data_IF_523611739610
#
_entry.id   IF_523611739610
#
_cell.length_a   1.000
_cell.length_b   1.000
_cell.length_c   1.000
_cell.angle_alpha   90.00
_cell.angle_beta   90.00
_cell.angle_gamma   90.00
#
_symmetry.space_group_name_H-M   'P 1'
#
loop_
_entity.id
_entity.type
_entity.pdbx_description
1 polymer ?
#
# COMPACT_ATOMS: atom_id res chain seq x y z
N UNK A 1 -6.54 3.39 -12.69
CA UNK A 1 -4.95 3.25 -13.71
C UNK A 1 -4.38 5.19 -14.04
N UNK A 2 -4.62 5.82 -14.52
CA UNK A 2 -4.06 7.06 -14.85
C UNK A 2 -3.39 7.31 -13.32
N UNK A 3 -3.92 7.37 -11.77
CA UNK A 3 -3.42 8.12 -10.86
C UNK A 3 -2.19 7.21 -10.17
N UNK A 4 -2.23 5.74 -10.14
CA UNK A 4 -1.34 4.75 -10.08
C UNK A 4 -0.07 4.70 -11.24
N UNK A 5 -0.10 5.13 -12.06
CA UNK A 5 0.70 5.43 -12.78
C UNK A 5 1.61 6.32 -12.91
N UNK A 6 0.88 7.91 -12.38
CA UNK A 6 1.24 8.88 -12.31
C UNK A 6 1.97 9.03 -11.26
N UNK A 7 1.59 8.40 -9.84
CA UNK A 7 2.35 8.01 -8.84
C UNK A 7 3.75 7.36 -8.99
N UNK A 8 3.80 6.24 -9.73
CA UNK A 8 4.78 5.62 -10.23
C UNK A 8 5.67 6.28 -11.29
N UNK A 9 5.36 7.45 -11.52
CA UNK A 9 6.55 7.99 -12.45
C UNK A 9 7.18 9.38 -11.79
N UNK A 10 6.80 9.31 -11.04
CA UNK A 10 6.73 10.94 -9.83
C UNK A 10 7.48 10.24 -8.85
N UNK A 11 7.67 9.08 -8.26
CA UNK A 11 8.52 7.77 -7.40
C UNK A 11 7.43 8.11 -6.31
N UNK A 12 5.98 8.06 -6.22
CA UNK A 12 5.18 8.20 -4.83
C UNK A 12 5.05 6.98 -5.11
N UNK A 13 5.73 5.85 -4.70
CA UNK A 13 5.63 4.44 -5.02
C UNK A 13 4.47 3.65 -3.86
N UNK A 14 5.02 4.32 -2.45
CA UNK A 14 3.78 4.23 -1.38
C UNK A 14 2.24 3.90 -1.83
N UNK A 15 2.12 6.02 -2.34
CA UNK A 15 0.83 5.96 -2.68
C UNK A 15 0.16 5.26 -3.91
N UNK A 16 1.18 4.92 -4.97
CA UNK A 16 0.67 4.06 -5.94
C UNK A 16 -0.08 3.11 -5.17
N UNK A 17 0.78 2.01 -4.47
CA UNK A 17 0.51 1.04 -4.28
C UNK A 17 -0.87 1.05 -3.16
N UNK A 18 -1.07 2.24 -2.39
CA UNK A 18 -2.40 2.22 -1.62
C UNK A 18 -3.20 2.41 -2.84
N UNK A 19 -3.28 3.13 -4.20
CA UNK A 19 -4.36 3.85 -4.52
C UNK A 19 -4.72 2.28 -5.64
N UNK A 20 -3.67 1.36 -5.60
CA UNK A 20 -4.84 -0.19 -5.89
C UNK A 20 -5.60 -0.96 -5.48
N UNK A 21 -6.01 -0.20 -4.39
CA UNK A 21 -6.92 -1.04 -3.42
C UNK A 21 -8.56 -0.12 -3.59
N UNK A 22 -8.48 1.10 -4.36
CA UNK A 22 -9.20 1.97 -5.01
C UNK A 22 -10.49 1.24 -5.76
N UNK A 23 -9.93 0.26 -6.80
CA UNK A 23 -10.68 -0.42 -7.73
C UNK A 23 -11.73 -1.07 -7.71
N UNK A 24 -12.56 -0.85 -8.48
CA UNK A 24 -13.73 -2.04 -8.13
C UNK A 24 -13.75 -3.56 -8.23
N UNK A 25 -14.30 -4.18 -7.13
CA UNK A 25 -14.36 -5.27 -6.54
C UNK A 25 -12.81 -6.38 -7.53
N UNK A 26 -11.83 -6.63 -7.17
CA UNK A 26 -11.02 -7.94 -6.95
C UNK A 26 -10.69 -7.99 -8.65
N UNK A 27 -9.35 -7.44 -8.27
CA UNK A 27 -7.69 -7.94 -8.36
C UNK A 27 -6.91 -6.90 -9.47
N UNK A 28 -7.41 -6.64 -10.70
CA UNK A 28 -6.47 -6.08 -11.43
C UNK A 28 -5.44 -4.84 -10.83
N UNK A 29 -6.10 -4.13 -10.41
CA UNK A 29 -5.15 -2.81 -9.80
C UNK A 29 -4.34 -4.06 -8.17
N UNK A 30 -4.95 -4.34 -7.94
CA UNK A 30 -4.12 -5.30 -6.59
C UNK A 30 -2.91 -6.07 -7.32
N UNK A 31 -2.84 -6.76 -8.05
CA UNK A 31 -2.37 -7.70 -8.92
C UNK A 31 -1.01 -6.67 -9.76
N UNK A 32 -1.04 -5.01 -9.97
CA UNK A 32 -0.53 -3.96 -10.26
C UNK A 32 0.34 -3.41 -9.11
N UNK A 33 -0.39 -3.80 -7.98
CA UNK A 33 0.39 -3.64 -6.72
C UNK A 33 1.40 -4.49 -6.15
N UNK A 34 0.81 -5.80 -6.55
CA UNK A 34 1.66 -6.58 -5.97
C UNK A 34 3.19 -6.84 -7.13
N UNK A 35 3.03 -6.54 -8.26
CA UNK A 35 3.55 -6.09 -9.35
C UNK A 35 4.81 -5.24 -9.30
N UNK A 36 4.42 -3.93 -8.77
CA UNK A 36 4.95 -2.72 -8.21
C UNK A 36 6.06 -3.35 -7.09
N UNK A 37 5.02 -4.23 -5.80
CA UNK A 37 6.26 -4.82 -4.72
C UNK A 37 7.05 -5.63 -5.26
N UNK A 38 6.89 -6.83 -5.97
CA UNK A 38 7.78 -7.60 -6.36
C UNK A 38 8.91 -6.88 -7.13
N UNK A 39 9.14 -5.81 -7.98
CA UNK A 39 9.76 -5.07 -8.79
C UNK A 39 10.59 -4.69 -7.97
N UNK A 40 10.29 -4.03 -6.20
CA UNK A 40 10.95 -3.49 -6.02
C UNK A 40 12.25 -4.59 -4.97
N UNK A 41 11.20 -5.70 -4.74
CA UNK A 41 12.40 -6.51 -4.47
C UNK A 41 13.24 -7.23 -5.23
N UNK A 42 13.19 -7.32 -6.65
CA UNK A 42 14.38 -7.87 -7.84
C UNK A 42 15.63 -7.01 -7.75
N UNK A 43 15.36 -5.44 -7.47
CA UNK A 43 15.85 -4.44 -7.61
C UNK A 43 16.78 -4.10 -9.08
N UNK A 44 15.81 -4.45 -9.40
CA UNK A 44 15.48 -3.92 -10.75
C UNK A 44 15.38 -2.03 -10.51
N UNK A 45 16.56 -1.49 -11.41
CA UNK A 45 16.95 -0.11 -11.19
C UNK A 45 16.09 0.66 -11.82
N UNK A 46 14.70 0.80 -11.51
CA UNK A 46 13.92 1.78 -11.95
C UNK A 46 14.73 3.14 -11.15
N UNK A 47 15.84 3.63 -11.52
CA UNK A 47 16.35 5.04 -11.44
C UNK A 47 14.78 6.15 -10.80
N UNK A 48 14.38 5.71 -9.64
CA UNK A 48 13.35 6.96 -9.03
C UNK A 48 14.61 7.72 -8.66
N UNK A 49 14.10 8.78 -8.88
CA UNK A 49 15.03 9.96 -8.36
C UNK A 49 14.86 10.71 -6.82
N UNK A 50 13.96 10.17 -6.40
CA UNK A 50 13.18 10.09 -4.99
C UNK A 50 13.34 8.35 -4.56
N UNK A 51 13.82 8.57 -3.23
CA UNK A 51 14.93 7.67 -2.68
C UNK A 51 13.32 6.91 -1.92
N UNK A 52 13.60 6.14 -1.45
CA UNK A 52 12.56 5.21 -1.02
C UNK A 52 12.31 5.85 0.40
N UNK A 53 10.81 6.46 -0.10
CA UNK A 53 10.53 6.99 1.27
C UNK A 53 9.80 5.87 2.21
N UNK A 54 9.71 5.77 3.68
CA UNK A 54 9.80 4.74 3.98
C UNK A 54 8.05 4.35 4.08
N UNK A 55 8.17 3.12 3.23
CA UNK A 55 6.92 2.34 2.83
C UNK A 55 6.05 2.27 4.28
N UNK A 56 6.62 2.01 5.20
CA UNK A 56 5.56 1.90 6.40
C UNK A 56 4.88 3.18 7.19
N UNK A 57 5.19 4.46 6.55
CA UNK A 57 4.31 5.37 6.24
C UNK A 57 2.63 4.69 5.76
N UNK A 58 2.69 4.55 4.79
CA UNK A 58 1.50 4.14 4.31
C UNK A 58 0.65 2.91 4.96
N UNK A 59 1.30 2.23 6.05
CA UNK A 59 0.78 0.83 6.09
C UNK A 59 -0.62 0.88 7.17
N UNK A 60 -0.73 2.27 7.66
CA UNK A 60 -2.33 2.70 8.02
C UNK A 60 -3.29 3.32 7.06
N UNK A 61 -2.94 2.94 5.88
CA UNK A 61 -3.59 2.83 4.57
C UNK A 61 -4.16 1.88 4.11
N UNK A 62 -3.46 0.89 4.52
CA UNK A 62 -3.90 0.19 3.65
C UNK A 62 -4.76 -1.38 4.60
N UNK A 63 -5.58 -1.82 3.29
CA UNK A 63 -6.83 -2.43 4.02
C UNK A 63 -7.17 -4.41 3.49
N UNK A 64 -6.14 -4.26 2.01
CA UNK A 64 -5.57 -5.62 1.01
C UNK A 64 -4.77 -6.46 1.61
N UNK A 65 -5.20 -7.81 2.70
CA UNK A 65 -4.10 -8.61 3.13
C UNK A 65 -2.96 -8.82 2.30
N UNK A 66 -3.14 -9.38 0.88
CA UNK A 66 -2.03 -9.75 -0.40
C UNK A 66 -1.29 -8.59 -0.19
N UNK A 67 -1.33 -7.11 -0.69
CA UNK A 67 -0.60 -6.26 -0.47
C UNK A 67 0.58 -5.81 1.08
N UNK A 68 -0.56 -5.90 1.98
CA UNK A 68 0.27 -5.95 3.45
C UNK A 68 1.15 -7.23 3.48
N UNK A 69 0.66 -8.89 3.29
CA UNK A 69 1.31 -9.88 3.29
C UNK A 69 2.77 -9.54 2.18
N UNK A 70 2.87 -9.13 1.02
CA UNK A 70 3.87 -8.28 0.13
C UNK A 70 5.08 -7.67 0.38
N UNK A 71 4.02 -6.85 1.48
CA UNK A 71 4.96 -5.42 1.69
C UNK A 71 5.45 -6.13 3.21
N UNK A 72 5.20 -7.03 4.09
CA UNK A 72 5.63 -7.81 5.08
C UNK A 72 7.38 -8.60 4.64
N UNK A 73 6.94 -9.05 3.93
CA UNK A 73 7.66 -9.74 2.91
C UNK A 73 9.10 -9.59 2.23
N UNK A 74 8.89 -8.40 1.77
CA UNK A 74 9.52 -7.29 1.28
C UNK A 74 10.53 -6.62 2.28
N UNK A 75 9.87 -6.29 3.45
CA UNK A 75 10.82 -5.74 4.49
C UNK A 75 11.50 -6.53 5.08
N UNK A 76 11.38 -8.24 5.11
CA UNK A 76 12.14 -9.39 5.70
C UNK A 76 12.99 -9.47 4.64
N UNK A 77 13.09 -9.64 3.55
CA UNK A 77 13.89 -9.33 2.28
C UNK A 77 15.15 -8.43 2.80
N UNK A 78 14.58 -7.46 2.94
CA UNK A 78 15.57 -6.07 3.47
C UNK A 78 16.05 -6.16 4.22
N UNK A 79 15.85 -7.68 5.14
CA UNK A 79 16.67 -7.31 6.75
C UNK A 79 16.21 -6.11 7.70
N UNK A 80 14.74 -5.50 7.38
CA UNK A 80 14.65 -4.31 7.74
C UNK A 80 13.26 -4.91 8.90
N UNK A 81 13.62 -5.39 9.94
CA UNK A 81 12.82 -5.82 10.95
C UNK A 81 11.69 -4.76 11.71
N UNK A 82 11.85 -3.52 11.84
CA UNK A 82 11.12 -2.94 12.60
C UNK A 82 10.03 -2.38 11.55
N UNK A 83 10.79 -2.04 10.41
CA UNK A 83 9.44 -2.02 9.40
C UNK A 83 8.39 -3.23 8.85
N UNK A 84 9.09 -4.35 8.83
CA UNK A 84 8.26 -5.66 8.89
C UNK A 84 7.20 -6.03 9.97
N UNK A 85 7.93 -5.40 11.56
CA UNK A 85 6.92 -5.22 12.18
C UNK A 85 5.71 -4.21 12.45
N UNK A 86 5.97 -2.89 11.70
CA UNK A 86 4.75 -2.29 11.25
C UNK A 86 3.41 -2.94 10.61
N UNK A 87 3.81 -3.25 8.89
CA UNK A 87 3.13 -4.32 8.73
C UNK A 87 2.38 -5.32 9.72
N UNK A 88 3.27 -5.86 9.86
CA UNK A 88 2.25 -7.30 11.02
C UNK A 88 1.20 -6.83 11.58
N UNK A 89 2.13 -5.36 12.41
CA UNK A 89 0.94 -4.89 13.20
C UNK A 89 -0.49 -4.91 12.54
N UNK A 90 -0.44 -3.85 11.02
CA UNK A 90 -1.87 -3.67 10.91
C UNK A 90 -2.77 -5.07 10.18
N UNK A 91 -1.53 -6.12 9.47
CA UNK A 91 -2.37 -7.19 9.38
C UNK A 91 -3.07 -7.89 10.73
N UNK A 92 -2.64 -7.51 11.70
CA UNK A 92 -3.16 -8.22 13.22
C UNK A 92 -4.86 -7.30 13.68
N UNK A 93 -4.73 -6.02 12.88
CA UNK A 93 -5.92 -5.50 13.13
C UNK A 93 -7.05 -6.09 13.02
N UNK A 94 -8.46 -5.87 14.16
CA UNK A 94 -9.27 -6.73 13.72
C UNK A 94 -10.13 -5.86 13.11
N UNK A 95 -10.19 -4.86 12.66
CA UNK A 95 -11.00 -4.48 11.47
C UNK A 95 -10.81 -4.77 10.41
N UNK A 96 -9.67 -5.31 10.09
CA UNK A 96 -9.19 -5.81 8.36
C UNK A 96 -9.42 -7.17 8.16
N UNK A 97 -9.53 -7.74 9.18
CA UNK A 97 -9.97 -9.13 9.67
C UNK A 97 -10.62 -10.05 8.30
N UNK A 98 -10.44 -10.38 7.23
CA UNK A 98 -11.37 -11.30 6.25
C UNK A 98 -12.75 -11.81 6.48
N UNK A 99 -12.72 -12.45 8.05
CA UNK A 99 -13.76 -12.84 8.40
C UNK A 99 -14.84 -12.03 9.06
N UNK A 100 -14.71 -11.23 9.16
CA UNK A 100 -15.82 -9.71 9.30
C UNK A 100 -16.71 -9.62 8.40
N UNK A 101 -17.71 -9.07 8.57
CA UNK A 101 -18.82 -8.63 7.78
C UNK A 101 -18.63 -8.46 7.07
N UNK A 102 -19.47 -7.83 5.85
CA UNK A 102 -19.03 -6.97 4.41
C UNK A 102 -19.43 -5.77 4.61
N UNK A 103 -20.60 -5.82 5.74
CA UNK A 103 -20.18 -4.33 6.29
C UNK A 103 -19.08 -3.39 7.38
N UNK A 104 -18.58 -4.24 8.02
CA UNK A 104 -17.48 -4.39 8.30
C UNK A 104 -16.28 -3.48 7.91
N UNK A 105 -16.10 -4.44 6.64
CA UNK A 105 -15.20 -4.54 5.75
C UNK A 105 -14.95 -3.37 5.10
N UNK A 106 -16.47 -2.98 5.04
CA UNK A 106 -16.74 -1.55 3.97
C UNK A 106 -16.46 -0.33 5.00
N UNK A 107 -16.99 -0.50 5.93
CA UNK A 107 -16.26 0.66 6.75
C UNK A 107 -14.90 0.91 7.29
N UNK A 108 -14.26 -0.52 7.18
CA UNK A 108 -12.92 0.43 7.19
C UNK A 108 -12.18 0.74 5.76
N UNK A 109 -12.23 0.05 4.87
CA UNK A 109 -12.11 0.51 3.57
C UNK A 109 -12.29 1.93 3.42
N UNK A 110 -13.77 2.10 3.84
CA UNK A 110 -14.24 4.00 3.36
C UNK A 110 -13.26 4.77 4.83
N UNK A 111 -13.14 4.28 5.59
CA UNK A 111 -12.15 5.27 6.58
C UNK A 111 -11.20 5.29 6.01
N UNK A 112 -9.94 3.90 5.82
CA UNK A 112 -8.82 4.15 5.53
C UNK A 112 -8.64 5.20 4.22
N UNK A 113 -9.73 4.75 3.36
CA UNK A 113 -9.77 5.76 1.97
C UNK A 113 -10.11 6.60 2.37
N UNK A 114 -10.75 7.16 3.18
CA UNK A 114 -11.00 8.76 3.12
C UNK A 114 -9.47 9.85 3.97
N UNK A 115 -9.37 8.25 4.92
CA UNK A 115 -7.67 8.94 5.66
C UNK A 115 -6.86 9.29 4.70
N UNK A 116 -6.45 8.37 3.43
CA UNK A 116 -5.49 8.41 2.59
C UNK A 116 -6.04 9.75 1.78
N UNK A 117 -7.14 9.91 1.06
CA UNK A 117 -7.65 10.94 0.14
C UNK A 117 -7.16 12.26 0.93
N UNK A 118 -7.18 12.64 2.30
CA UNK A 118 -7.23 13.44 2.74
C UNK A 118 -5.72 13.68 2.72
N UNK A 119 -4.53 12.66 3.40
CA UNK A 119 -3.92 12.82 3.69
C UNK A 119 -2.76 13.21 1.87
N UNK A 120 -3.26 12.07 1.04
CA UNK A 120 -3.01 12.82 -0.14
C UNK A 120 -2.79 14.11 -0.70
N UNK A 121 -3.67 14.78 -0.47
CA UNK A 121 -4.62 15.86 -0.92
C UNK A 121 -3.70 16.88 -0.01
N UNK A 122 -3.42 16.88 1.01
CA UNK A 122 -2.61 17.85 1.92
C UNK A 122 -0.94 17.81 0.93
N UNK A 123 -0.74 16.65 0.82
CA UNK A 123 1.00 16.50 -0.42
C UNK A 123 0.71 16.77 -1.52
N UNK A 124 -0.16 16.99 -2.37
CA UNK A 124 -0.51 17.84 -3.89
C UNK A 124 -0.46 19.18 -3.47
N UNK A 125 -1.52 19.71 -2.51
CA UNK A 125 -1.69 21.28 -2.77
C UNK A 125 0.34 22.06 -1.93
N UNK A 126 0.90 21.59 -1.58
CA UNK A 126 1.99 22.32 -1.14
C UNK A 126 3.06 22.20 -1.45
#
# INVERSE_FOLDING_TARGET
MVMVQCCRSLGCIGEAIVLCQFGPDGGALITTGLQIIDSLRCGENVAFPYTFDSLDGIATFLWNLDLLEALTNLQFFNCSQSKKTTFLRCINQPEVNASNTREILQMTRNKRASEFLRHFSDQILT
#
